data_IF_227731313140
#
_entry.id   IF_227731313140
#
_cell.length_a   1.000
_cell.length_b   1.000
_cell.length_c   1.000
_cell.angle_alpha   90.00
_cell.angle_beta   90.00
_cell.angle_gamma   90.00
#
_symmetry.space_group_name_H-M   'P 1'
#
loop_
_entity.id
_entity.type
_entity.pdbx_description
1 polymer ?
#
# COMPACT_ATOMS: atom_id res chain seq x y z
N UNK A 1 -24.78 46.47 -5.51
CA UNK A 1 -24.46 45.77 -5.77
C UNK A 1 -23.48 45.46 -6.65
N UNK A 2 -22.99 44.31 -6.47
CA UNK A 2 -22.72 42.97 -6.28
C UNK A 2 -22.29 42.47 -5.54
N UNK A 3 -23.22 41.04 -4.40
CA UNK A 3 -22.15 40.35 -3.79
C UNK A 3 -21.94 39.10 -4.65
N UNK A 4 -20.53 39.01 -4.97
CA UNK A 4 -20.52 37.32 -5.35
C UNK A 4 -20.21 36.27 -4.33
N UNK A 5 -21.40 35.71 -3.52
CA UNK A 5 -20.97 34.61 -2.54
C UNK A 5 -20.19 33.23 -3.32
N UNK A 6 -18.78 32.85 -3.09
CA UNK A 6 -18.42 31.58 -3.57
C UNK A 6 -19.31 30.56 -2.52
N UNK A 7 -19.83 29.53 -2.96
CA UNK A 7 -20.93 28.87 -2.37
C UNK A 7 -20.10 27.27 -1.73
N UNK A 8 -18.66 27.50 -2.06
CA UNK A 8 -17.88 26.32 -1.50
C UNK A 8 -16.76 26.48 -0.02
N UNK A 9 -16.94 27.39 0.65
CA UNK A 9 -15.45 27.70 1.63
C UNK A 9 -16.50 27.55 3.29
N UNK A 10 -17.67 27.73 3.12
CA UNK A 10 -18.29 27.30 4.40
C UNK A 10 -19.32 26.38 4.67
N UNK A 11 -18.98 25.29 4.08
CA UNK A 11 -19.69 23.73 5.33
C UNK A 11 -18.83 22.96 6.32
N UNK A 12 -17.21 23.47 6.38
CA UNK A 12 -16.38 22.64 7.16
C UNK A 12 -16.02 23.25 8.79
N UNK A 13 -17.05 24.43 8.95
CA UNK A 13 -16.80 24.56 10.54
C UNK A 13 -17.62 24.31 11.75
N UNK A 14 -18.19 22.97 11.77
CA UNK A 14 -19.38 22.97 12.52
C UNK A 14 -19.19 21.54 12.43
N UNK A 15 -18.96 20.47 13.15
CA UNK A 15 -19.33 19.52 13.57
C UNK A 15 -17.61 18.61 14.13
N UNK A 16 -17.54 18.98 15.62
CA UNK A 16 -16.35 18.05 15.59
C UNK A 16 -16.53 18.36 17.49
N UNK A 17 -17.84 18.23 17.94
CA UNK A 17 -17.96 17.53 19.57
C UNK A 17 -17.84 15.96 19.95
N UNK A 18 -17.82 16.06 20.68
CA UNK A 18 -16.71 14.67 20.89
C UNK A 18 -17.86 14.02 21.95
N UNK A 19 -18.16 12.23 20.95
CA UNK A 19 -18.36 11.18 21.50
C UNK A 19 -17.64 10.52 22.35
N UNK A 20 -17.20 10.33 23.65
CA UNK A 20 -16.36 9.20 24.45
C UNK A 20 -17.09 7.89 24.35
N UNK A 21 -16.79 6.90 23.77
CA UNK A 21 -17.12 5.66 23.67
C UNK A 21 -15.28 4.89 23.55
N UNK A 22 -15.24 4.45 24.95
CA UNK A 22 -13.68 3.42 24.11
C UNK A 22 -14.18 2.77 23.97
N UNK A 23 -13.92 2.12 22.17
CA UNK A 23 -14.01 0.97 21.46
C UNK A 23 -12.82 -0.43 21.98
N UNK A 24 -12.85 -1.26 22.91
CA UNK A 24 -12.12 -2.36 22.98
C UNK A 24 -12.56 -2.83 22.08
N UNK A 25 -11.07 -3.34 21.58
CA UNK A 25 -11.02 -4.73 20.53
C UNK A 25 -10.35 -5.32 21.54
N UNK A 26 -10.27 -6.54 20.68
CA UNK A 26 -10.14 -7.91 21.91
C UNK A 26 -8.28 -8.39 21.75
N UNK A 27 -7.90 -8.52 23.30
CA UNK A 27 -6.44 -8.96 23.13
C UNK A 27 -6.49 -10.32 22.37
N UNK A 28 -6.03 -10.48 21.39
CA UNK A 28 -4.92 -11.77 20.67
C UNK A 28 -4.69 -11.52 19.01
N UNK A 29 -4.89 -10.15 18.29
CA UNK A 29 -3.70 -9.93 17.36
C UNK A 29 -2.63 -10.25 17.54
N UNK A 30 -1.76 -11.04 16.59
CA UNK A 30 -0.99 -11.50 16.53
C UNK A 30 -0.11 -10.09 15.49
N UNK A 31 -0.85 -9.30 15.23
CA UNK A 31 -0.79 -8.76 14.27
C UNK A 31 -0.24 -9.74 12.30
N UNK A 32 -0.56 -10.81 12.41
CA UNK A 32 -0.29 -11.46 10.96
C UNK A 32 -1.31 -11.13 10.37
N UNK A 33 -1.38 -11.65 9.25
CA UNK A 33 -2.56 -12.28 8.24
C UNK A 33 -3.69 -12.99 8.73
N UNK A 34 -4.72 -13.08 8.59
CA UNK A 34 -5.59 -14.30 8.74
C UNK A 34 -5.06 -15.61 7.99
N UNK A 35 -5.62 -16.65 8.80
CA UNK A 35 -5.01 -17.74 8.17
C UNK A 35 -3.27 -18.02 8.15
N UNK A 36 -2.56 -17.20 8.51
CA UNK A 36 -1.41 -16.93 8.56
C UNK A 36 -0.42 -18.41 8.38
N UNK A 37 -0.81 -19.11 10.11
CA UNK A 37 0.19 -20.46 10.16
C UNK A 37 -0.63 -21.94 9.38
N UNK A 38 -1.88 -21.72 8.26
CA UNK A 38 -1.89 -22.65 7.48
C UNK A 38 -1.61 -22.45 5.90
N UNK A 39 -0.58 -20.87 6.09
CA UNK A 39 -0.05 -20.91 4.55
C UNK A 39 1.10 -21.33 4.16
N UNK A 40 1.63 -22.13 3.71
CA UNK A 40 3.01 -22.48 2.88
C UNK A 40 3.98 -20.89 2.91
N UNK A 41 5.32 -21.57 2.98
CA UNK A 41 6.22 -20.26 2.73
C UNK A 41 7.44 -21.22 1.73
N UNK A 42 7.28 -22.06 1.32
CA UNK A 42 7.83 -22.57 0.05
C UNK A 42 7.05 -22.83 -1.26
N UNK A 43 8.29 -22.38 -2.02
CA UNK A 43 7.30 -22.41 -4.10
C UNK A 43 7.15 -24.30 -4.17
N UNK A 44 7.69 -25.41 -3.30
CA UNK A 44 7.26 -26.83 -3.81
C UNK A 44 6.14 -27.10 -3.17
N UNK A 45 5.78 -26.74 -2.56
CA UNK A 45 4.07 -27.15 -1.87
C UNK A 45 3.35 -26.58 -2.61
N UNK A 46 3.26 -25.70 -3.81
CA UNK A 46 1.88 -25.36 -5.03
C UNK A 46 1.60 -26.61 -5.63
N UNK A 47 0.41 -26.64 -6.32
CA UNK A 47 0.56 -27.48 -7.35
C UNK A 47 1.48 -27.56 -8.74
N UNK A 48 1.55 -28.58 -9.24
CA UNK A 48 2.02 -28.73 -9.87
C UNK A 48 1.48 -29.92 -11.14
N UNK A 49 1.46 -29.16 -12.30
CA UNK A 49 0.38 -29.75 -13.63
C UNK A 49 1.47 -29.33 -15.14
N UNK A 50 2.13 -30.90 -15.30
CA UNK A 50 2.62 -30.94 -16.79
C UNK A 50 4.13 -30.44 -16.48
N UNK A 51 4.63 -30.26 -15.48
CA UNK A 51 5.70 -30.27 -15.08
C UNK A 51 6.04 -28.35 -15.27
N UNK A 52 4.96 -28.00 -14.85
CA UNK A 52 4.97 -26.20 -14.49
C UNK A 52 4.32 -26.17 -12.94
N UNK A 53 4.42 -25.12 -12.50
CA UNK A 53 4.23 -24.86 -11.00
C UNK A 53 3.09 -23.41 -11.42
N UNK A 54 1.65 -24.56 -10.66
CA UNK A 54 0.10 -23.68 -10.88
C UNK A 54 -0.18 -23.22 -9.82
N UNK A 55 -0.49 -21.79 -9.88
CA UNK A 55 -1.06 -20.93 -8.79
C UNK A 55 -2.42 -20.08 -9.28
N UNK A 56 -3.78 -20.31 -8.24
CA UNK A 56 -4.36 -20.22 -8.02
C UNK A 56 -4.31 -18.67 -7.48
N UNK A 57 -4.86 -17.15 -8.11
CA UNK A 57 -4.31 -16.33 -7.52
C UNK A 57 -5.93 -15.89 -7.38
N UNK A 58 -7.13 -16.86 -7.40
CA UNK A 58 -8.25 -16.28 -6.80
C UNK A 58 -8.47 -16.87 -5.74
N UNK A 59 -7.77 -17.72 -5.08
CA UNK A 59 -7.93 -18.96 -3.69
C UNK A 59 -7.15 -17.26 -2.88
N UNK A 60 -7.61 -17.12 -1.46
CA UNK A 60 -7.15 -16.02 -0.34
C UNK A 60 -6.17 -17.06 -0.13
N UNK A 61 -5.51 -17.69 -0.06
CA UNK A 61 -4.18 -18.74 0.83
C UNK A 61 -2.86 -19.13 0.12
N UNK A 62 -3.77 -19.18 -1.80
CA UNK A 62 -2.29 -19.27 -2.39
C UNK A 62 -1.65 -17.61 -2.71
N UNK A 63 -2.89 -17.33 -2.87
CA UNK A 63 -2.41 -15.30 -3.19
C UNK A 63 -1.26 -15.26 -1.45
N UNK A 64 -1.40 -15.71 -0.54
CA UNK A 64 -1.15 -15.22 0.83
C UNK A 64 0.56 -16.67 0.71
N UNK A 65 0.35 -17.49 -0.07
CA UNK A 65 1.28 -18.25 -0.21
C UNK A 65 2.69 -17.63 -0.94
N UNK A 66 2.18 -16.67 -2.10
CA UNK A 66 3.13 -16.08 -2.96
C UNK A 66 3.54 -14.86 -2.12
N UNK A 67 3.25 -14.13 -1.61
CA UNK A 67 3.72 -13.36 -0.50
C UNK A 67 4.74 -13.88 0.53
N UNK A 68 4.36 -15.06 1.35
CA UNK A 68 5.09 -15.76 2.62
C UNK A 68 6.03 -16.18 1.84
N UNK A 69 6.12 -16.93 0.61
CA UNK A 69 7.37 -16.96 -0.61
C UNK A 69 8.49 -16.30 -0.30
N UNK A 70 7.84 -14.94 -0.73
CA UNK A 70 8.90 -14.12 -1.23
C UNK A 70 9.38 -13.91 0.32
N UNK A 71 8.64 -13.22 1.08
CA UNK A 71 9.01 -13.07 2.43
C UNK A 71 10.30 -13.46 3.20
N UNK A 72 9.65 -14.75 2.58
CA UNK A 72 10.81 -16.30 3.56
C UNK A 72 12.30 -15.90 2.44
N UNK A 73 12.01 -15.54 0.90
CA UNK A 73 13.49 -15.99 0.21
C UNK A 73 14.08 -14.95 -0.02
N UNK A 74 13.31 -13.54 0.84
CA UNK A 74 14.34 -12.34 1.25
C UNK A 74 14.52 -12.01 2.40
N UNK A 75 14.38 -12.60 3.29
CA UNK A 75 14.14 -12.44 4.80
C UNK A 75 16.22 -12.36 4.78
N UNK A 76 16.94 -13.19 4.37
CA UNK A 76 18.22 -12.74 4.20
C UNK A 76 18.99 -11.37 4.37
N UNK A 77 18.28 -10.83 3.36
CA UNK A 77 18.18 -9.56 2.82
C UNK A 77 18.12 -8.44 3.61
N UNK A 78 17.35 -8.44 4.84
CA UNK A 78 16.32 -7.70 5.42
C UNK A 78 16.65 -7.60 7.25
N UNK A 79 17.61 -8.88 7.01
CA UNK A 79 18.37 -9.81 8.54
C UNK A 79 18.96 -8.81 10.04
N UNK A 80 19.37 -7.72 9.53
CA UNK A 80 19.28 -6.20 10.00
C UNK A 80 18.80 -5.31 10.13
N UNK A 81 17.13 -5.80 9.69
CA UNK A 81 16.69 -4.37 9.78
C UNK A 81 15.26 -5.01 10.71
N UNK A 82 15.20 -6.26 11.41
CA UNK A 82 14.43 -6.49 12.37
C UNK A 82 14.63 -7.90 13.17
N UNK A 83 14.23 -8.47 14.20
CA UNK A 83 14.24 -9.95 14.17
C UNK A 83 13.33 -10.76 13.12
N UNK A 84 13.45 -11.64 13.30
CA UNK A 84 12.53 -12.79 12.50
C UNK A 84 11.49 -12.30 11.42
N UNK A 85 11.98 -11.78 10.64
CA UNK A 85 11.73 -10.78 9.66
C UNK A 85 11.12 -9.63 9.58
N UNK A 86 10.94 -9.29 10.56
CA UNK A 86 10.09 -8.30 11.07
C UNK A 86 10.43 -6.61 10.17
N UNK A 87 11.88 -7.04 9.80
CA UNK A 87 11.94 -5.65 8.94
C UNK A 87 11.70 -5.70 7.46
N UNK A 88 11.53 -6.74 7.15
CA UNK A 88 10.67 -6.55 5.56
C UNK A 88 9.96 -5.70 5.08
N UNK A 89 10.43 -5.17 4.02
CA UNK A 89 9.89 -3.87 3.81
C UNK A 89 8.91 -4.57 2.68
N UNK A 90 8.76 -6.14 2.50
CA UNK A 90 7.76 -6.58 1.83
C UNK A 90 6.39 -6.88 2.11
N UNK A 91 6.46 -7.05 3.78
CA UNK A 91 5.15 -7.12 4.43
C UNK A 91 4.11 -6.29 4.13
N UNK A 92 4.18 -4.93 3.80
CA UNK A 92 3.27 -3.56 3.08
C UNK A 92 2.25 -4.54 2.26
N UNK A 93 2.96 -5.38 1.49
CA UNK A 93 1.63 -6.40 0.69
C UNK A 93 0.79 -7.59 1.37
N UNK A 94 1.89 -8.23 1.87
CA UNK A 94 1.52 -9.07 2.95
C UNK A 94 0.16 -9.00 3.88
N UNK A 95 0.56 -7.58 4.52
CA UNK A 95 -0.53 -7.31 5.42
C UNK A 95 -1.71 -6.66 4.83
N UNK A 96 -1.79 -6.07 3.89
CA UNK A 96 -2.80 -5.29 2.88
C UNK A 96 -3.79 -6.53 2.35
N UNK A 97 -2.72 -7.40 1.75
CA UNK A 97 -3.85 -8.61 1.29
C UNK A 97 -4.56 -9.62 2.33
N UNK A 98 -3.74 -9.47 3.59
CA UNK A 98 -4.36 -9.81 4.79
C UNK A 98 -5.51 -8.99 4.99
N UNK A 99 -5.70 -7.36 5.54
CA UNK A 99 -6.78 -6.94 5.17
C UNK A 99 -7.60 -7.38 4.25
N UNK A 100 -7.66 -7.23 2.87
CA UNK A 100 -8.19 -7.38 2.12
C UNK A 100 -9.30 -8.81 1.68
N UNK A 101 -9.12 -9.83 2.65
CA UNK A 101 -9.56 -10.81 2.90
C UNK A 101 -11.38 -10.09 3.02
N UNK A 102 -11.57 -8.95 4.11
CA UNK A 102 -12.90 -8.54 4.14
C UNK A 102 -12.77 -7.18 3.44
N UNK A 103 -12.21 -6.40 2.52
CA UNK A 103 -12.22 -5.53 1.89
C UNK A 103 -12.49 -5.44 0.43
N UNK A 104 -11.94 -6.37 0.10
CA UNK A 104 -12.14 -6.95 -1.48
C UNK A 104 -10.79 -7.22 -1.82
N UNK A 105 -10.38 -7.40 -3.48
CA UNK A 105 -9.13 -8.11 -4.10
C UNK A 105 -8.56 -7.15 -4.91
N UNK A 106 -6.90 -7.28 -4.47
CA UNK A 106 -5.92 -6.84 -5.99
C UNK A 106 -5.33 -7.98 -6.37
N UNK A 107 -5.42 -8.32 -7.70
CA UNK A 107 -4.50 -9.01 -8.46
C UNK A 107 -2.84 -8.64 -9.03
N UNK A 108 -2.52 -7.37 -8.98
CA UNK A 108 -1.66 -6.98 -9.60
C UNK A 108 -0.43 -6.53 -8.35
N UNK A 109 -1.13 -6.49 -7.29
CA UNK A 109 -0.22 -5.71 -6.41
C UNK A 109 0.11 -7.42 -5.72
N UNK A 110 -0.31 -9.11 -5.93
CA UNK A 110 0.57 -9.91 -5.74
C UNK A 110 1.05 -10.50 -7.14
N UNK A 111 0.25 -10.36 -8.22
CA UNK A 111 1.02 -11.47 -9.17
C UNK A 111 2.35 -10.68 -9.91
N UNK A 112 2.44 -9.37 -10.06
CA UNK A 112 3.55 -8.79 -10.44
C UNK A 112 5.00 -8.74 -9.63
N UNK A 113 4.64 -8.49 -8.41
CA UNK A 113 5.91 -8.36 -7.21
C UNK A 113 6.42 -10.02 -7.36
N UNK A 114 5.55 -11.20 -7.65
CA UNK A 114 5.66 -12.53 -7.30
C UNK A 114 6.53 -12.68 -8.64
N UNK A 115 6.20 -12.40 -9.91
CA UNK A 115 6.48 -12.93 -11.41
C UNK A 115 7.78 -12.07 -11.60
N UNK A 116 7.42 -10.81 -10.92
CA UNK A 116 8.98 -10.02 -10.63
C UNK A 116 10.25 -10.86 -9.94
N UNK A 117 9.73 -11.40 -9.01
CA UNK A 117 10.92 -11.97 -7.86
C UNK A 117 11.52 -13.24 -8.92
N UNK A 118 10.54 -14.13 -9.63
CA UNK A 118 11.21 -15.37 -10.19
C UNK A 118 11.83 -14.63 -11.51
N UNK A 119 11.56 -13.73 -12.05
CA UNK A 119 12.63 -13.01 -13.53
C UNK A 119 13.90 -12.85 -12.55
N UNK A 120 13.95 -12.40 -11.26
CA UNK A 120 15.04 -12.04 -10.38
C UNK A 120 15.91 -12.67 -10.26
N UNK A 121 15.48 -14.29 -10.10
CA UNK A 121 16.32 -15.25 -9.98
C UNK A 121 16.19 -15.58 -8.30
N UNK A 122 15.04 -14.97 -7.53
CA UNK A 122 15.57 -14.43 -6.31
C UNK A 122 14.59 -16.11 -5.57
N UNK A 123 14.16 -16.90 -5.86
CA UNK A 123 13.91 -18.40 -5.69
C UNK A 123 14.42 -19.21 -5.18
N UNK A 124 16.17 -19.21 -6.21
CA UNK A 124 17.80 -20.00 -6.05
C UNK A 124 16.89 -21.55 -6.20
N UNK A 125 17.42 -21.84 -7.31
CA UNK A 125 17.54 -23.09 -7.95
C UNK A 125 15.84 -22.95 -8.42
N UNK A 126 14.74 -21.92 -8.67
CA UNK A 126 13.80 -21.92 -9.06
C UNK A 126 13.12 -23.81 -9.10
N UNK A 127 11.91 -23.94 -9.36
CA UNK A 127 11.98 -25.36 -9.88
C UNK A 127 12.19 -25.19 -11.20
N UNK A 128 12.54 -26.71 -11.79
CA UNK A 128 12.98 -26.92 -13.54
C UNK A 128 11.91 -26.32 -14.45
N UNK A 129 10.64 -26.05 -13.59
CA UNK A 129 9.51 -25.98 -14.42
C UNK A 129 8.73 -24.26 -13.88
N UNK A 130 8.45 -23.85 -15.45
CA UNK A 130 7.68 -22.55 -15.27
C UNK A 130 6.84 -22.10 -14.53
N UNK A 131 6.64 -21.01 -13.61
CA UNK A 131 5.57 -20.43 -12.99
C UNK A 131 4.37 -19.96 -14.06
N UNK A 132 3.11 -20.72 -13.42
CA UNK A 132 1.78 -20.56 -14.33
C UNK A 132 0.36 -19.61 -13.32
N UNK A 133 0.06 -18.85 -13.46
CA UNK A 133 -0.98 -17.85 -12.66
C UNK A 133 -1.89 -18.58 -13.74
N UNK A 134 -3.27 -19.31 -12.86
CA UNK A 134 -4.11 -19.87 -13.58
C UNK A 134 -5.11 -18.50 -13.99
N UNK A 135 -5.73 -18.62 -15.05
CA UNK A 135 -6.68 -17.48 -15.31
C UNK A 135 -8.47 -17.62 -14.66
N UNK A 136 -8.95 -16.72 -14.70
CA UNK A 136 -10.09 -16.56 -14.32
C UNK A 136 -11.26 -17.17 -15.03
N UNK A 137 -12.62 -17.56 -14.54
CA UNK A 137 -13.43 -18.15 -15.77
C UNK A 137 -14.08 -17.05 -16.61
N UNK A 138 -13.54 -15.87 -16.28
CA UNK A 138 -14.44 -14.16 -16.94
C UNK A 138 -13.35 -13.56 -17.32
N UNK A 139 -13.58 -12.91 -18.44
CA UNK A 139 -12.25 -11.47 -18.23
C UNK A 139 -11.23 -12.20 -18.44
N UNK A 140 -10.76 -12.76 -19.13
CA UNK A 140 -9.56 -13.45 -19.23
C UNK A 140 -8.53 -12.65 -19.89
N UNK A 141 -9.25 -12.03 -20.61
CA UNK A 141 -8.21 -10.66 -21.18
C UNK A 141 -7.85 -9.53 -20.36
N UNK A 142 -8.62 -9.23 -19.06
CA UNK A 142 -8.27 -8.25 -18.47
C UNK A 142 -7.05 -8.52 -17.24
N UNK A 143 -6.10 -9.66 -17.79
CA UNK A 143 -4.88 -10.02 -16.53
C UNK A 143 -3.78 -10.61 -17.38
N UNK A 144 -2.46 -10.46 -17.28
CA UNK A 144 -1.25 -11.41 -17.33
C UNK A 144 -1.13 -11.91 -16.54
N UNK A 145 -0.78 -13.36 -17.05
CA UNK A 145 -0.55 -14.03 -16.30
C UNK A 145 0.87 -15.21 -16.08
N UNK A 146 1.93 -14.87 -16.69
CA UNK A 146 3.27 -15.53 -16.66
C UNK A 146 4.08 -13.83 -17.34
N UNK A 147 5.60 -14.20 -17.02
CA UNK A 147 6.44 -13.19 -16.90
C UNK A 147 6.74 -12.82 -18.38
N UNK A 148 6.22 -13.61 -19.54
CA UNK A 148 6.51 -12.55 -20.72
C UNK A 148 5.24 -11.68 -20.77
N UNK A 149 3.82 -12.31 -20.51
CA UNK A 149 2.64 -11.32 -20.56
C UNK A 149 2.49 -10.24 -19.58
N UNK A 150 3.36 -10.52 -18.82
CA UNK A 150 3.23 -9.41 -17.62
C UNK A 150 3.99 -8.32 -17.61
N UNK A 151 5.27 -8.74 -18.56
CA UNK A 151 6.15 -7.99 -18.77
C UNK A 151 5.99 -7.14 -20.17
N UNK A 152 4.91 -7.42 -20.81
CA UNK A 152 4.03 -6.72 -22.62
C UNK A 152 3.14 -5.98 -21.78
N UNK A 153 2.18 -6.23 -20.80
CA UNK A 153 1.28 -5.25 -20.36
C UNK A 153 1.56 -4.18 -19.52
N UNK A 154 2.70 -4.62 -18.45
CA UNK A 154 3.41 -3.65 -17.24
C UNK A 154 4.92 -4.01 -17.91
N UNK A 155 4.97 -3.13 -18.67
CA UNK A 155 7.06 -3.23 -18.66
C UNK A 155 7.52 -2.79 -17.69
N UNK A 156 7.06 -1.10 -17.13
CA UNK A 156 7.57 -0.62 -16.14
C UNK A 156 7.34 -1.02 -14.86
N UNK A 157 6.41 -1.52 -14.57
CA UNK A 157 6.32 -2.71 -12.87
C UNK A 157 6.73 -3.07 -12.69
N UNK A 158 7.33 -4.11 -13.88
CA UNK A 158 7.20 -5.40 -13.89
C UNK A 158 9.59 -5.35 -13.60
N UNK A 159 9.82 -4.16 -14.62
CA UNK A 159 11.06 -3.92 -14.31
C UNK A 159 11.51 -3.31 -12.98
N UNK A 160 10.69 -2.40 -12.85
CA UNK A 160 10.27 -1.50 -11.50
C UNK A 160 11.05 -2.60 -10.49
N UNK A 161 10.47 -3.98 -10.23
CA UNK A 161 10.07 -4.99 -9.34
C UNK A 161 11.40 -5.64 -9.21
N UNK A 162 11.56 -6.27 -10.46
CA UNK A 162 13.04 -6.89 -11.15
C UNK A 162 14.00 -6.18 -10.43
N UNK A 163 14.20 -4.83 -10.67
CA UNK A 163 15.40 -4.00 -10.61
C UNK A 163 15.67 -3.86 -8.80
N UNK A 164 14.30 -3.86 -8.53
CA UNK A 164 14.35 -4.19 -6.61
C UNK A 164 15.17 -5.11 -5.89
N UNK A 165 14.46 -6.63 -6.66
CA UNK A 165 15.23 -7.57 -6.54
C UNK A 165 16.43 -7.72 -6.74
N UNK A 166 16.80 -7.50 -8.11
CA UNK A 166 18.48 -7.41 -8.36
C UNK A 166 19.52 -6.65 -7.48
N UNK A 167 18.36 -5.57 -7.19
CA UNK A 167 19.65 -4.55 -5.92
C UNK A 167 19.63 -5.30 -4.51
N UNK A 168 18.47 -5.77 -3.99
CA UNK A 168 18.47 -6.60 -3.06
C UNK A 168 19.75 -7.86 -3.05
N UNK A 169 19.73 -8.70 -3.88
CA UNK A 169 20.93 -9.43 -4.04
C UNK A 169 22.23 -9.19 -4.52
N UNK A 170 22.72 -8.60 -5.13
CA UNK A 170 23.77 -7.83 -5.35
C UNK A 170 24.40 -7.06 -4.56
N UNK A 171 23.94 -6.72 -3.59
CA UNK A 171 24.46 -6.12 -2.29
C UNK A 171 24.40 -6.82 -1.22
N UNK A 172 23.75 -7.65 -1.09
CA UNK A 172 24.08 -9.10 -0.04
C UNK A 172 25.53 -9.51 -0.74
N UNK A 173 25.46 -10.06 -1.85
CA UNK A 173 27.07 -10.50 -2.22
C UNK A 173 27.96 -9.26 -2.26
N UNK A 174 28.17 -8.06 -2.21
CA UNK A 174 29.03 -7.16 -2.61
C UNK A 174 29.23 -6.26 -1.27
N UNK A 175 28.27 -6.36 -0.20
CA UNK A 175 28.60 -5.23 0.70
C UNK A 175 29.12 -5.89 2.18
N UNK A 176 30.62 -5.17 2.56
CA UNK A 176 30.40 -5.08 4.15
C UNK A 176 29.08 -4.17 4.53
N UNK A 177 28.41 -4.50 5.40
CA UNK A 177 26.80 -3.80 5.84
C UNK A 177 26.92 -2.28 5.60
N UNK A 178 25.12 -2.28 5.27
CA UNK A 178 25.02 -1.03 4.04
C UNK A 178 23.58 -0.62 4.72
N UNK A 179 23.81 0.14 6.36
CA UNK A 179 22.56 0.20 7.50
C UNK A 179 21.60 1.19 6.81
N UNK A 180 21.96 2.58 6.17
CA UNK A 180 20.65 3.50 5.77
C UNK A 180 20.54 4.19 4.54
N UNK A 181 21.39 4.25 3.62
CA UNK A 181 21.17 4.96 2.35
C UNK A 181 20.06 3.63 1.77
N UNK A 182 21.00 2.55 1.82
CA UNK A 182 19.99 1.21 1.40
C UNK A 182 18.40 1.32 1.44
N UNK A 183 18.10 1.34 2.87
CA UNK A 183 16.95 1.39 3.53
C UNK A 183 16.05 2.20 3.15
N UNK A 184 16.66 3.34 2.74
CA UNK A 184 15.63 4.32 1.95
C UNK A 184 15.14 4.51 0.92
N UNK A 185 15.89 3.53 -0.39
CA UNK A 185 16.00 3.58 -1.39
C UNK A 185 14.94 2.07 -1.49
N UNK A 186 15.17 1.61 -0.43
CA UNK A 186 13.69 0.52 -0.37
C UNK A 186 12.24 0.75 0.06
N UNK A 187 12.10 1.72 0.81
CA UNK A 187 10.91 2.38 1.11
C UNK A 187 10.37 3.22 0.45
N UNK A 188 11.31 4.03 -0.52
CA UNK A 188 10.61 4.67 -1.80
C UNK A 188 10.36 3.53 -2.87
N UNK A 189 10.84 2.82 -3.44
CA UNK A 189 10.78 1.73 -4.47
C UNK A 189 9.32 1.03 -4.17
N UNK A 190 9.13 0.13 -3.00
CA UNK A 190 7.91 -0.71 -3.03
C UNK A 190 6.65 0.19 -2.81
N UNK A 191 6.48 1.22 -2.19
CA UNK A 191 5.29 2.01 -2.22
C UNK A 191 4.99 2.70 -3.73
N UNK A 192 6.39 3.23 -4.23
CA UNK A 192 6.70 4.16 -5.38
C UNK A 192 5.81 3.22 -6.74
N UNK A 193 6.11 1.77 -6.55
CA UNK A 193 5.73 0.73 -7.80
C UNK A 193 4.16 0.26 -7.38
N UNK A 194 4.12 0.02 -5.85
CA UNK A 194 2.58 0.04 -5.68
C UNK A 194 1.37 1.10 -6.34
N UNK A 195 1.97 2.30 -6.39
CA UNK A 195 0.87 3.72 -6.74
C UNK A 195 1.16 4.04 -8.31
N UNK A 196 1.70 3.40 -8.81
CA UNK A 196 1.41 2.88 -10.10
C UNK A 196 0.61 1.81 -10.85
N UNK A 197 0.49 1.33 -9.86
CA UNK A 197 -1.04 0.45 -10.03
C UNK A 197 -2.24 0.59 -9.76
N UNK A 198 -1.95 1.72 -9.22
CA UNK A 198 -3.69 2.33 -8.53
C UNK A 198 -3.83 3.49 -9.31
N UNK A 199 -3.99 3.44 -10.50
CA UNK A 199 -4.43 4.63 -11.86
C UNK A 199 -5.21 4.06 -12.06
N UNK A 200 -6.18 5.55 -12.26
CA UNK A 200 -7.77 5.04 -12.75
C UNK A 200 -7.89 4.17 -13.12
N UNK A 201 -7.48 3.96 -14.69
CA UNK A 201 -7.52 3.13 -15.68
C UNK A 201 -7.53 1.54 -14.99
N UNK A 202 -6.71 1.21 -13.92
CA UNK A 202 -6.43 -0.28 -13.59
C UNK A 202 -7.89 -0.66 -12.67
N UNK A 203 -8.88 0.74 -11.91
CA UNK A 203 -9.24 0.41 -10.98
C UNK A 203 -10.92 0.11 -11.75
N UNK A 204 -11.16 -0.17 -12.69
CA UNK A 204 -12.65 -0.33 -13.28
C UNK A 204 -12.92 -1.47 -12.92
N UNK A 205 -12.57 -2.24 -11.66
CA UNK A 205 -13.20 -3.26 -11.48
C UNK A 205 -14.05 -2.57 -9.70
N UNK A 206 -13.46 -1.12 -9.55
CA UNK A 206 -14.50 -0.41 -8.49
C UNK A 206 -16.02 -0.58 -8.38
N UNK A 207 -15.98 0.06 -9.95
CA UNK A 207 -17.50 0.50 -10.64
C UNK A 207 -18.58 -0.79 -10.28
N UNK A 208 -18.03 -1.98 -10.16
CA UNK A 208 -18.86 -2.91 -9.45
C UNK A 208 -18.94 -3.31 -7.80
N UNK A 209 -18.76 -1.81 -7.10
CA UNK A 209 -18.96 -2.45 -5.64
C UNK A 209 -19.90 -1.26 -5.51
N UNK A 210 -20.41 -1.36 -4.43
CA UNK A 210 -21.33 -0.03 -3.76
C UNK A 210 -20.62 1.28 -3.75
N UNK A 211 -21.76 2.61 -3.82
CA UNK A 211 -20.81 3.58 -4.18
C UNK A 211 -20.09 4.38 -3.29
N UNK A 212 -20.29 4.27 -2.06
CA UNK A 212 -19.26 4.38 -0.78
C UNK A 212 -18.44 3.65 -0.62
N UNK A 213 -18.02 2.17 -1.34
CA UNK A 213 -17.09 1.74 -1.64
C UNK A 213 -15.96 2.03 -2.58
N UNK A 214 -16.85 2.31 -3.50
CA UNK A 214 -15.85 3.06 -4.93
C UNK A 214 -15.24 4.30 -4.49
N UNK A 215 -16.04 4.93 -4.13
CA UNK A 215 -15.65 6.14 -3.63
C UNK A 215 -14.30 5.98 -2.46
N UNK A 216 -14.49 5.14 -1.25
CA UNK A 216 -13.45 4.79 -0.36
C UNK A 216 -12.09 4.03 -1.52
N UNK A 217 -12.41 3.38 -2.26
CA UNK A 217 -11.23 2.42 -3.09
C UNK A 217 -10.97 3.60 -3.90
N UNK A 218 -11.30 4.95 -4.49
CA UNK A 218 -10.24 5.80 -5.51
C UNK A 218 -9.67 6.92 -4.48
N UNK A 219 -10.33 6.81 -3.25
CA UNK A 219 -9.15 8.00 -2.34
C UNK A 219 -8.28 7.13 -1.73
N UNK A 220 -8.16 5.76 -1.78
CA UNK A 220 -6.91 5.13 -0.78
C UNK A 220 -6.25 4.78 -2.10
N UNK A 221 -6.76 4.77 -3.26
CA UNK A 221 -5.67 4.37 -4.42
C UNK A 221 -4.84 5.56 -4.84
N UNK A 222 -5.66 6.90 -4.66
CA UNK A 222 -5.27 8.18 -4.57
C UNK A 222 -3.49 8.60 -3.58
N UNK A 223 -4.10 7.89 -2.50
CA UNK A 223 -3.45 8.34 -0.80
C UNK A 223 -2.39 7.30 -1.05
N UNK A 224 -2.57 6.16 -1.82
CA UNK A 224 -0.86 5.67 -1.54
C UNK A 224 0.12 6.42 -1.86
N UNK A 225 0.25 7.13 -2.95
CA UNK A 225 0.84 7.72 -3.27
C UNK A 225 1.94 8.97 -2.52
N UNK A 226 1.04 9.44 -1.83
CA UNK A 226 0.84 10.61 -0.83
C UNK A 226 2.16 9.88 0.41
N UNK A 227 1.66 8.62 0.66
CA UNK A 227 2.19 7.68 1.87
C UNK A 227 3.61 7.33 1.09
N UNK A 228 3.67 7.02 0.00
CA UNK A 228 5.06 6.59 -0.86
C UNK A 228 6.07 7.55 -0.81
N UNK A 229 5.56 8.81 -0.96
CA UNK A 229 6.95 10.28 -1.29
C UNK A 229 7.47 10.30 0.03
N UNK A 230 6.73 10.13 1.09
CA UNK A 230 7.49 9.90 2.40
C UNK A 230 8.63 8.90 3.10
N UNK A 231 8.32 8.13 2.03
CA UNK A 231 9.54 6.88 1.98
C UNK A 231 9.15 6.38 2.92
N UNK A 232 7.89 6.01 3.37
CA UNK A 232 7.50 5.14 4.56
C UNK A 232 7.67 3.53 4.24
N UNK A 233 7.84 3.00 5.91
CA UNK A 233 8.74 1.80 5.97
C UNK A 233 7.52 0.96 6.15
N UNK A 234 7.34 0.06 4.87
CA UNK A 234 6.40 -1.11 4.98
C UNK A 234 6.75 -2.53 5.12
N UNK A 235 7.59 -2.07 6.76
CA UNK A 235 7.66 -3.27 7.49
C UNK A 235 6.31 -3.87 8.58
N UNK A 236 6.25 -5.24 9.33
CA UNK A 236 5.71 -5.27 9.37
C UNK A 236 5.26 -4.30 10.72
N UNK A 237 5.73 -3.85 11.58
CA UNK A 237 5.12 -3.22 12.36
C UNK A 237 4.59 -1.61 11.68
N UNK A 238 5.11 -1.20 11.38
CA UNK A 238 4.27 -0.07 10.65
C UNK A 238 3.41 -0.12 9.68
N UNK A 239 3.43 -1.22 9.25
CA UNK A 239 2.01 -1.60 7.59
C UNK A 239 0.36 -2.02 9.19
N UNK A 240 1.27 -2.39 10.19
CA UNK A 240 0.47 -2.89 11.15
C UNK A 240 -0.58 -1.87 11.77
N UNK A 241 0.22 -0.86 12.26
CA UNK A 241 -0.23 0.21 13.06
C UNK A 241 -0.69 1.74 11.79
N UNK A 242 -0.44 1.08 10.12
CA UNK A 242 -1.31 1.88 9.47
C UNK A 242 -2.60 1.46 9.66
N UNK A 243 -2.62 0.14 8.78
CA UNK A 243 -3.83 -0.52 8.63
C UNK A 243 -4.76 -0.89 9.66
N UNK A 244 -4.63 -0.37 10.88
CA UNK A 244 -5.49 -0.25 12.16
C UNK A 244 -6.30 0.08 12.06
N UNK A 245 -6.17 1.41 11.43
CA UNK A 245 -7.30 2.50 11.59
C UNK A 245 -8.23 2.68 10.07
N UNK A 246 -7.66 1.86 9.30
CA UNK A 246 -8.70 1.19 7.87
C UNK A 246 -9.89 1.07 8.32
N UNK A 247 -10.59 1.25 7.40
CA UNK A 247 -12.34 0.48 7.38
C UNK A 247 -12.21 -1.01 7.71
N UNK A 248 -13.08 -1.26 8.36
CA UNK A 248 -12.40 -3.31 8.83
C UNK A 248 -13.21 -3.80 7.77
N UNK A 249 -14.14 -3.91 7.24
CA UNK A 249 -14.87 -4.10 5.79
C UNK A 249 -15.32 -3.37 5.29
N UNK A 250 -15.67 -3.62 3.37
CA UNK A 250 -16.03 -3.30 2.69
C UNK A 250 -17.47 -2.16 3.21
N UNK A 251 -17.11 -0.60 2.48
CA UNK A 251 -18.50 0.10 2.80
C UNK A 251 -19.81 -0.22 2.05
N UNK A 252 -21.07 -0.35 2.43
CA UNK A 252 -22.22 -0.58 2.10
C UNK A 252 -22.76 0.67 1.33
N UNK A 253 -23.61 0.29 0.60
CA UNK A 253 -24.40 1.86 0.51
C UNK A 253 -25.30 2.56 1.85
N UNK A 254 -24.96 3.71 1.51
CA UNK A 254 -26.03 4.96 2.80
C UNK A 254 -24.64 4.74 3.94
N UNK A 255 -23.18 4.24 3.72
CA UNK A 255 -22.22 4.53 4.46
C UNK A 255 -21.64 5.82 4.53
N UNK A 256 -21.85 7.04 5.32
CA UNK A 256 -21.33 7.89 4.67
C UNK A 256 -19.97 8.48 5.64
N UNK A 257 -19.46 8.97 5.48
CA UNK A 257 -18.17 9.69 6.13
C UNK A 257 -19.08 10.91 6.56
N UNK A 258 -18.06 11.58 7.74
CA UNK A 258 -17.68 11.26 8.62
C UNK A 258 -18.17 10.26 9.79
N UNK A 259 -18.91 9.51 9.71
CA UNK A 259 -20.05 8.87 11.02
C UNK A 259 -20.74 7.94 10.32
N UNK A 260 -19.90 6.62 10.35
CA UNK A 260 -20.42 5.18 10.27
C UNK A 260 -20.72 4.49 11.48
N UNK A 261 -22.04 4.30 12.49
CA UNK A 261 -21.98 3.38 13.40
C UNK A 261 -21.05 2.63 14.05
N UNK A 262 -20.83 1.39 12.64
CA UNK A 262 -19.75 0.36 13.47
C UNK A 262 -18.45 0.94 14.05
N UNK A 263 -18.05 1.66 12.92
CA UNK A 263 -16.76 1.94 12.75
C UNK A 263 -16.02 2.64 14.37
N UNK A 264 -14.70 2.77 14.37
CA UNK A 264 -14.38 3.49 15.63
C UNK A 264 -14.01 4.62 15.19
N UNK A 265 -14.35 5.84 16.08
CA UNK A 265 -13.53 7.17 16.01
C UNK A 265 -12.42 7.69 15.04
N UNK A 266 -11.48 6.67 15.38
CA UNK A 266 -10.08 6.98 14.39
C UNK A 266 -10.24 6.23 13.33
N UNK A 267 -11.13 5.21 13.25
CA UNK A 267 -11.44 4.75 11.61
C UNK A 267 -12.75 5.63 10.92
N UNK A 268 -13.27 5.87 10.91
CA UNK A 268 -14.69 7.48 10.72
C UNK A 268 -13.72 8.98 10.50
N UNK A 269 -12.45 8.92 11.43
CA UNK A 269 -11.19 10.33 11.31
C UNK A 269 -10.55 10.04 10.03
N UNK A 270 -9.94 8.78 9.89
CA UNK A 270 -9.26 8.30 8.63
C UNK A 270 -9.76 8.17 7.31
N UNK A 271 -11.02 7.58 7.17
CA UNK A 271 -11.70 7.55 6.76
C UNK A 271 -12.31 9.04 5.87
N UNK A 272 -12.86 9.58 6.69
CA UNK A 272 -13.29 11.47 6.26
C UNK A 272 -11.70 11.87 5.71
N UNK A 273 -10.63 12.16 6.12
CA UNK A 273 -9.28 12.04 5.59
C UNK A 273 -8.64 11.92 4.46
N UNK A 274 -8.78 10.80 4.10
CA UNK A 274 -8.91 10.13 3.32
C UNK A 274 -9.27 10.47 1.67
N UNK A 275 -10.76 10.97 1.74
CA UNK A 275 -11.43 10.82 0.79
C UNK A 275 -11.34 12.77 0.90
N UNK A 276 -11.45 13.37 1.81
CA UNK A 276 -11.02 15.37 1.76
C UNK A 276 -9.50 15.32 0.80
N UNK A 277 -8.77 14.73 1.30
CA UNK A 277 -7.37 14.82 0.46
C UNK A 277 -7.01 14.13 -0.85
N UNK A 278 -8.05 13.50 -1.47
CA UNK A 278 -8.82 12.80 -2.25
C UNK A 278 -9.16 13.89 -3.15
N UNK A 279 -10.82 14.49 -2.84
CA UNK A 279 -11.90 15.52 -3.20
C UNK A 279 -10.49 17.20 -3.00
N UNK A 280 -9.81 17.25 -2.33
CA UNK A 280 -8.86 18.36 -2.37
C UNK A 280 -7.66 18.17 -4.00
N UNK A 281 -7.23 17.11 -4.01
CA UNK A 281 -6.48 17.30 -4.63
C UNK A 281 -7.37 16.96 -6.30
N UNK A 282 -8.22 16.54 -6.08
CA UNK A 282 -9.12 16.90 -7.43
C UNK A 282 -9.63 17.90 -8.19
N UNK A 283 -10.28 18.57 -6.64
CA UNK A 283 -10.28 19.55 -7.32
C UNK A 283 -9.40 21.51 -7.16
N UNK A 284 -7.80 21.07 -7.37
CA UNK A 284 -6.79 21.57 -7.01
C UNK A 284 -6.24 21.38 -8.91
N UNK A 285 -6.26 19.75 -9.26
CA UNK A 285 -6.12 19.51 -10.59
C UNK A 285 -5.01 19.03 -10.67
N UNK A 286 -4.45 18.27 -9.19
CA UNK A 286 -3.19 17.95 -9.01
C UNK A 286 -2.23 18.46 -8.32
N UNK A 287 -2.43 19.87 -7.84
CA UNK A 287 -1.84 20.22 -7.47
C UNK A 287 -1.43 20.58 -6.04
N UNK A 288 -2.35 19.86 -5.32
CA UNK A 288 -2.16 19.63 -3.79
C UNK A 288 -1.12 18.19 -3.71
N UNK A 289 -1.03 17.44 -4.48
CA UNK A 289 0.14 16.11 -4.43
C UNK A 289 1.06 17.23 -5.29
N UNK A 290 1.32 17.87 -5.87
CA UNK A 290 2.78 18.48 -6.52
C UNK A 290 3.30 18.89 -4.86
N UNK A 291 2.72 19.74 -4.70
CA UNK A 291 3.51 20.79 -3.19
C UNK A 291 3.84 19.77 -2.43
N UNK A 292 2.59 18.58 -2.21
CA UNK A 292 3.16 17.47 -0.95
C UNK A 292 4.70 16.97 -1.72
N UNK A 293 4.73 16.33 -2.74
CA UNK A 293 6.14 16.08 -3.10
C UNK A 293 6.87 17.15 -3.57
N UNK A 294 6.69 18.26 -3.34
CA UNK A 294 7.82 19.40 -3.10
C UNK A 294 8.28 19.32 -2.07
N UNK A 295 7.42 19.32 -1.02
CA UNK A 295 7.84 19.48 0.91
C UNK A 295 8.50 18.12 1.16
N UNK A 296 7.92 16.96 0.36
CA UNK A 296 9.00 15.72 0.79
C UNK A 296 10.22 15.72 0.17
N UNK A 297 10.80 16.46 -0.49
CA UNK A 297 12.13 16.74 -1.30
C UNK A 297 13.47 16.47 -0.02
N UNK A 298 13.19 17.04 1.23
CA UNK A 298 14.23 16.88 2.07
C UNK A 298 13.80 15.78 3.10
N UNK A 299 14.79 15.40 3.98
CA UNK A 299 14.58 14.96 4.40
C UNK A 299 14.21 14.57 5.62
N UNK A 300 13.69 15.91 6.19
CA UNK A 300 13.06 16.65 7.41
C UNK A 300 11.36 17.04 6.90
N UNK A 301 11.56 17.36 5.53
CA UNK A 301 9.70 16.80 4.72
C UNK A 301 9.08 15.64 5.13
N UNK A 302 9.87 14.57 4.73
CA UNK A 302 9.47 13.03 4.95
C UNK A 302 9.68 12.69 6.01
N UNK A 303 10.27 13.44 7.07
CA UNK A 303 10.27 12.47 8.33
C UNK A 303 8.82 13.44 9.14
N UNK A 304 8.53 14.75 8.83
CA UNK A 304 7.46 15.32 9.12
C UNK A 304 6.07 14.44 8.57
N UNK A 305 5.84 14.20 7.46
CA UNK A 305 4.62 13.50 6.51
C UNK A 305 4.61 12.41 7.04
N UNK A 306 5.57 11.77 7.58
CA UNK A 306 5.38 10.02 8.35
C UNK A 306 5.06 10.60 9.46
N UNK A 307 5.14 11.61 10.24
CA UNK A 307 4.56 11.63 11.39
C UNK A 307 3.12 12.43 11.44
N UNK A 308 2.60 13.03 10.12
CA UNK A 308 1.31 13.58 9.94
C UNK A 308 0.63 12.11 9.70
N UNK A 309 1.45 11.39 8.57
CA UNK A 309 -0.05 10.03 8.41
C UNK A 309 -0.27 8.80 9.56
N UNK A 310 0.79 9.12 11.26
CA UNK A 310 0.60 8.87 12.57
C UNK A 310 -0.20 9.17 13.48
N UNK A 311 -0.02 10.79 13.32
CA UNK A 311 -0.65 11.62 13.95
C UNK A 311 -1.93 12.09 13.51
N UNK A 312 -2.46 11.81 12.63
CA UNK A 312 -3.58 12.22 12.32
C UNK A 312 -4.70 11.46 12.16
N UNK A 313 -4.37 10.48 12.76
CA UNK A 313 -5.54 9.56 13.64
C UNK A 313 -5.85 9.54 14.99
N UNK A 314 -4.48 9.91 15.33
CA UNK A 314 -4.86 9.66 17.24
C UNK A 314 -4.44 11.15 17.99
N UNK A 315 -3.15 12.16 17.23
CA UNK A 315 -2.71 13.41 17.58
C UNK A 315 -3.23 14.86 16.97
N UNK A 316 -4.62 15.32 17.24
CA UNK A 316 -4.77 16.54 16.16
C UNK A 316 -3.73 17.61 16.39
N UNK A 317 -3.31 17.84 17.93
CA UNK A 317 -2.68 18.79 17.79
C UNK A 317 -1.14 18.73 17.30
N UNK A 318 -0.62 18.02 17.12
CA UNK A 318 0.73 17.12 16.78
C UNK A 318 0.60 17.12 15.39
N UNK A 319 -0.76 16.34 14.50
CA UNK A 319 -0.92 16.54 13.39
C UNK A 319 -1.13 18.26 12.49
N UNK A 320 -1.26 19.12 13.14
CA UNK A 320 -1.59 20.72 13.02
C UNK A 320 -0.04 21.01 12.80
N UNK A 321 0.76 20.49 13.82
CA UNK A 321 2.15 21.11 13.91
C UNK A 321 2.87 20.97 12.61
N UNK A 322 2.75 19.21 12.59
CA UNK A 322 3.26 18.35 11.35
C UNK A 322 2.76 19.48 9.91
N UNK A 323 1.75 19.23 9.77
CA UNK A 323 1.27 20.07 8.35
C UNK A 323 2.27 21.69 8.35
N UNK A 324 1.94 22.05 9.53
CA UNK A 324 3.05 23.68 9.13
C UNK A 324 4.20 24.06 9.17
N UNK A 325 5.10 22.52 9.76
CA UNK A 325 6.23 22.20 9.25
C UNK A 325 6.67 22.12 7.86
N UNK A 326 5.55 21.00 7.62
CA UNK A 326 5.31 20.48 5.92
C UNK A 326 5.25 21.60 5.01
N UNK A 327 4.46 22.61 5.67
CA UNK A 327 4.78 23.76 5.03
C UNK A 327 5.40 24.82 5.00
N UNK A 328 6.39 25.12 5.83
CA UNK A 328 7.29 25.32 5.71
C UNK A 328 8.75 24.74 4.45
N UNK A 329 9.09 23.04 5.19
CA UNK A 329 9.72 22.82 3.85
C UNK A 329 9.42 22.90 2.31
N UNK A 330 7.59 23.12 2.02
CA UNK A 330 7.26 23.83 1.04
C UNK A 330 8.24 24.83 0.20
N UNK A 331 8.09 25.85 1.18
CA UNK A 331 8.98 26.90 0.64
C UNK A 331 10.30 27.15 0.72
N UNK A 332 10.89 25.95 1.45
CA UNK A 332 12.49 25.98 1.77
C UNK A 332 12.41 25.37 0.16
N UNK A 333 12.04 24.13 -0.47
CA UNK A 333 12.29 23.20 -1.69
C UNK A 333 11.70 23.62 -2.63
N UNK A 334 11.55 24.94 -2.82
CA UNK A 334 10.90 26.01 -4.23
C UNK A 334 11.73 25.55 -5.14
N UNK A 335 12.67 24.79 -5.28
CA UNK A 335 13.74 24.47 -6.93
C UNK A 335 13.58 23.27 -6.81
N UNK A 336 12.78 21.91 -6.03
CA UNK A 336 12.60 20.71 -6.17
C UNK A 336 12.04 19.92 -7.53
N UNK A 337 12.78 19.48 -8.60
CA UNK A 337 11.74 18.94 -9.47
C UNK A 337 10.72 17.82 -9.47
N UNK A 338 9.77 18.13 -9.34
CA UNK A 338 8.13 17.61 -9.27
C UNK A 338 7.57 17.30 -10.18
#
# INVERSE_FOLDING_TARGET
MACWCLPGVLKHAALLVVLITKSQRSSADNGFPPLWDQVTDTLESFATQENEVVINPWMYLERMAMYKVVLNKTAKYFSTLGSDNSGNMLWGLTLQHGWQLYTGMNYYLSVLPFLAAAAADIFENSPPYPIEIVPPAINTMDFCYNIAGCNSSFPDVMTKWEQFYQVLSYHWFTAKHPHLKKVRLYRYQTCDICSQLTSWDTVAGLSYLSSSEEEFGKAWAANVEYIAVTHFATNFQNTNNLQSVLPPQMLKNGDTSPLILNFSIKQNKVLFVLIEIYDLNQSTGGQMLKAWKKAMCSEKGRSEGRQLLQNIATHFMDAAWNVLLILTELIINVNCPV
#
